data_IF_394009402655
#
_entry.id   IF_394009402655
#
_cell.length_a   1.000
_cell.length_b   1.000
_cell.length_c   1.000
_cell.angle_alpha   90.00
_cell.angle_beta   90.00
_cell.angle_gamma   90.00
#
_symmetry.space_group_name_H-M   'P 1'
#
loop_
_entity.id
_entity.type
_entity.pdbx_description
1 polymer ?
#
# COMPACT_ATOMS: atom_id res chain seq x y z
N UNK A 1 -21.39 38.37 -24.71
CA UNK A 1 -21.36 38.25 -26.29
C UNK A 1 -20.93 37.14 -26.38
N UNK A 2 -22.03 35.96 -26.25
CA UNK A 2 -22.36 35.10 -27.47
C UNK A 2 -21.51 34.86 -28.30
N UNK A 3 -21.44 33.11 -28.46
CA UNK A 3 -20.94 32.66 -29.59
C UNK A 3 -21.51 30.85 -29.31
N UNK A 4 -22.50 30.36 -29.95
CA UNK A 4 -22.94 29.20 -29.54
C UNK A 4 -22.62 28.91 -31.20
N UNK A 5 -21.50 27.60 -31.26
CA UNK A 5 -21.52 26.96 -32.63
C UNK A 5 -22.61 25.37 -32.76
N UNK A 6 -23.64 25.55 -33.01
CA UNK A 6 -23.94 24.38 -33.49
C UNK A 6 -23.60 23.83 -34.90
N UNK A 7 -22.94 22.44 -34.78
CA UNK A 7 -22.84 21.75 -36.21
C UNK A 7 -23.25 20.16 -35.71
N UNK A 8 -25.00 20.49 -36.12
CA UNK A 8 -25.47 19.11 -36.75
C UNK A 8 -24.96 18.49 -37.90
N UNK A 9 -24.10 17.52 -37.98
CA UNK A 9 -24.86 16.39 -39.37
C UNK A 9 -24.23 14.75 -39.43
N UNK A 10 -25.32 13.73 -39.29
CA UNK A 10 -25.92 13.18 -40.45
C UNK A 10 -25.12 11.88 -40.86
N UNK A 11 -25.01 10.67 -40.05
CA UNK A 11 -26.16 9.74 -41.14
C UNK A 11 -24.92 9.10 -41.84
N UNK A 12 -24.61 7.67 -41.52
CA UNK A 12 -24.73 6.52 -42.61
C UNK A 12 -24.72 5.38 -41.76
N UNK A 13 -26.06 4.70 -41.91
CA UNK A 13 -26.21 3.37 -41.34
C UNK A 13 -25.67 2.77 -42.40
N UNK A 14 -24.30 1.85 -42.06
CA UNK A 14 -23.99 0.54 -42.97
C UNK A 14 -24.33 -0.51 -42.64
N UNK A 15 -25.62 -1.52 -42.98
CA UNK A 15 -26.03 -2.84 -42.61
C UNK A 15 -24.78 -3.75 -43.63
N UNK A 16 -23.82 -4.33 -42.38
CA UNK A 16 -23.28 -5.60 -43.30
C UNK A 16 -23.85 -7.04 -42.23
N UNK A 17 -24.14 -7.15 -43.25
CA UNK A 17 -25.22 -8.46 -43.05
C UNK A 17 -23.74 -9.46 -43.81
N UNK A 18 -23.65 -10.49 -42.38
CA UNK A 18 -22.02 -11.40 -42.73
C UNK A 18 -23.56 -12.93 -42.35
N UNK A 19 -22.76 -13.92 -43.71
CA UNK A 19 -23.64 -15.37 -43.45
C UNK A 19 -22.97 -16.13 -42.56
N UNK A 20 -23.76 -16.54 -41.24
CA UNK A 20 -23.15 -16.94 -40.47
C UNK A 20 -23.36 -18.82 -41.05
N UNK A 21 -21.75 -19.17 -40.91
CA UNK A 21 -21.88 -20.42 -40.82
C UNK A 21 -21.14 -21.13 -39.58
N UNK A 22 -22.63 -21.86 -39.40
CA UNK A 22 -22.52 -22.70 -38.12
C UNK A 22 -21.99 -23.69 -38.13
N UNK A 23 -20.84 -23.82 -37.48
CA UNK A 23 -19.41 -25.05 -37.53
C UNK A 23 -20.04 -25.79 -36.24
N UNK A 24 -20.74 -26.72 -35.65
CA UNK A 24 -21.44 -27.31 -34.77
C UNK A 24 -19.84 -27.87 -34.62
N UNK A 25 -19.00 -27.69 -33.50
CA UNK A 25 -18.26 -28.36 -32.80
C UNK A 25 -18.88 -28.53 -31.32
N UNK A 26 -18.77 -29.95 -31.50
CA UNK A 26 -18.67 -30.71 -30.32
C UNK A 26 -17.62 -30.78 -29.04
N UNK A 27 -17.67 -29.75 -28.20
CA UNK A 27 -17.20 -29.54 -27.17
C UNK A 27 -17.25 -30.65 -26.08
N UNK A 28 -16.48 -32.23 -25.87
CA UNK A 28 -16.44 -32.56 -25.07
C UNK A 28 -16.02 -31.48 -23.46
N UNK A 29 -17.40 -31.02 -22.84
CA UNK A 29 -16.93 -30.17 -21.59
C UNK A 29 -16.74 -31.42 -20.25
N UNK A 30 -15.55 -31.43 -20.30
CA UNK A 30 -15.07 -32.34 -18.87
C UNK A 30 -15.40 -31.16 -17.63
N UNK A 31 -16.14 -31.92 -17.11
CA UNK A 31 -16.86 -31.01 -15.82
C UNK A 31 -15.56 -31.16 -14.78
N UNK A 32 -14.36 -30.35 -14.95
CA UNK A 32 -13.42 -30.59 -13.55
C UNK A 32 -13.90 -29.24 -12.92
N UNK A 33 -14.74 -29.57 -11.76
CA UNK A 33 -15.95 -29.06 -10.95
C UNK A 33 -14.28 -28.61 -10.26
N UNK A 34 -13.15 -27.38 -10.27
CA UNK A 34 -12.72 -27.48 -9.26
C UNK A 34 -13.07 -26.83 -8.59
N UNK A 35 -13.11 -27.39 -7.00
CA UNK A 35 -13.97 -27.07 -5.67
C UNK A 35 -13.19 -26.09 -5.10
N UNK A 36 -12.90 -25.21 -5.55
CA UNK A 36 -12.71 -23.47 -4.76
C UNK A 36 -13.09 -24.07 -2.86
N UNK A 37 -11.61 -24.40 -2.48
CA UNK A 37 -11.91 -24.97 -1.26
C UNK A 37 -11.59 -22.65 -0.86
N UNK A 38 -12.55 -22.72 -0.03
CA UNK A 38 -13.01 -20.92 0.38
C UNK A 38 -12.26 -21.37 1.83
N UNK A 39 -11.21 -20.90 1.75
CA UNK A 39 -10.55 -21.07 3.29
C UNK A 39 -11.08 -20.09 4.08
N UNK A 40 -11.70 -20.18 5.08
CA UNK A 40 -12.00 -18.99 5.82
C UNK A 40 -11.02 -18.16 5.97
N UNK A 41 -11.90 -16.49 6.04
CA UNK A 41 -11.27 -15.70 6.18
C UNK A 41 -9.92 -15.29 7.35
N UNK A 42 -9.07 -15.55 6.95
CA UNK A 42 -7.71 -15.05 8.11
C UNK A 42 -7.60 -14.19 8.64
N UNK A 43 -8.21 -13.86 9.85
CA UNK A 43 -8.51 -12.00 10.37
C UNK A 43 -7.14 -11.59 10.38
N UNK A 44 -7.50 -10.04 9.84
CA UNK A 44 -6.28 -9.23 10.07
C UNK A 44 -6.15 -8.21 10.96
N UNK A 45 -4.86 -8.64 12.12
CA UNK A 45 -4.90 -7.84 13.09
C UNK A 45 -3.89 -6.88 13.00
N UNK A 46 -4.27 -5.42 13.86
CA UNK A 46 -3.16 -4.23 13.87
C UNK A 46 -3.52 -3.71 14.70
N UNK A 47 -2.38 -3.19 15.14
CA UNK A 47 -2.49 -2.15 16.43
C UNK A 47 -1.82 -0.47 15.93
N UNK A 48 -2.14 0.47 16.67
CA UNK A 48 -1.71 1.71 16.60
C UNK A 48 -1.16 1.95 17.85
N UNK A 49 -0.21 3.40 17.87
CA UNK A 49 -0.16 4.33 18.76
C UNK A 49 -0.06 5.99 18.29
N UNK A 50 -0.76 6.27 19.32
CA UNK A 50 -0.35 8.13 19.00
C UNK A 50 1.28 9.29 19.51
N UNK A 51 1.45 9.60 19.25
CA UNK A 51 2.05 10.76 19.46
C UNK A 51 1.94 12.18 19.60
N UNK A 52 1.06 12.91 20.10
CA UNK A 52 0.99 14.19 20.28
C UNK A 52 1.24 15.26 20.74
N UNK A 53 1.53 16.59 20.07
CA UNK A 53 2.21 17.67 20.76
C UNK A 53 3.71 17.35 20.50
N UNK A 54 4.27 16.25 19.57
CA UNK A 54 5.90 15.99 19.29
C UNK A 54 6.39 16.98 18.34
N UNK A 55 7.27 17.46 19.25
CA UNK A 55 7.98 19.13 18.96
C UNK A 55 9.52 18.42 18.25
N UNK A 56 9.58 18.99 16.98
CA UNK A 56 11.02 18.79 16.08
C UNK A 56 11.02 19.95 15.39
N UNK A 57 12.61 20.30 15.23
CA UNK A 57 12.86 21.66 14.53
C UNK A 57 13.07 20.52 13.27
N UNK A 58 12.28 21.35 11.89
CA UNK A 58 12.96 20.96 10.47
C UNK A 58 12.17 22.25 9.79
N UNK A 59 12.55 22.38 8.29
CA UNK A 59 12.71 23.17 7.37
C UNK A 59 12.47 24.68 8.08
N UNK A 60 13.58 24.91 9.04
CA UNK A 60 14.04 25.84 9.39
C UNK A 60 13.12 26.51 10.65
N UNK A 61 11.99 25.79 11.01
CA UNK A 61 11.13 25.90 11.53
C UNK A 61 10.70 24.85 12.81
N UNK A 62 10.62 25.75 14.25
CA UNK A 62 9.98 24.67 15.35
C UNK A 62 8.69 23.91 14.98
N UNK A 63 8.22 22.98 14.95
CA UNK A 63 6.99 22.40 14.28
C UNK A 63 6.36 21.31 15.22
N UNK A 64 4.98 21.39 15.64
CA UNK A 64 4.31 20.73 16.22
C UNK A 64 3.51 19.51 15.56
N UNK A 65 4.05 18.45 15.82
CA UNK A 65 2.89 17.47 14.95
C UNK A 65 2.58 16.34 16.05
N UNK A 66 1.53 15.61 15.58
CA UNK A 66 0.69 14.55 16.08
C UNK A 66 0.81 13.85 14.53
N UNK A 67 1.44 12.42 15.57
CA UNK A 67 2.07 11.75 14.31
C UNK A 67 0.96 9.96 15.26
N UNK A 68 0.66 9.59 14.30
CA UNK A 68 -0.26 7.98 14.31
C UNK A 68 0.88 6.92 13.31
N UNK A 69 1.00 5.92 14.04
CA UNK A 69 1.84 5.03 13.54
C UNK A 69 1.01 3.57 13.66
N UNK A 70 0.76 3.32 12.62
CA UNK A 70 -0.50 1.87 12.59
C UNK A 70 0.41 1.01 11.80
N UNK A 71 0.74 -0.25 12.32
CA UNK A 71 0.88 -1.50 11.27
C UNK A 71 0.19 -2.87 11.85
N UNK A 72 0.03 -3.11 10.75
CA UNK A 72 -0.38 -4.67 10.47
C UNK A 72 0.71 -6.00 10.98
N UNK A 73 -0.08 -6.90 11.07
CA UNK A 73 1.42 -8.26 11.81
C UNK A 73 0.94 -8.84 10.63
N UNK A 74 2.12 -9.97 10.34
CA UNK A 74 2.17 -10.86 9.26
C UNK A 74 1.29 -12.13 9.64
N UNK A 75 0.00 -12.86 8.34
CA UNK A 75 -0.69 -13.31 8.86
C UNK A 75 -0.10 -14.43 9.97
N UNK A 76 -0.89 -15.43 10.49
CA UNK A 76 -0.88 -16.36 11.65
C UNK A 76 0.37 -16.20 12.42
N UNK A 77 0.85 -15.10 12.80
CA UNK A 77 1.77 -14.43 13.95
C UNK A 77 1.22 -15.58 14.97
N UNK A 78 2.67 -15.75 15.82
CA UNK A 78 2.37 -16.72 17.14
C UNK A 78 2.33 -15.92 18.16
N UNK A 79 0.93 -16.17 19.23
CA UNK A 79 1.00 -15.25 20.53
C UNK A 79 2.63 -14.06 20.53
N UNK A 80 3.73 -15.51 21.21
CA UNK A 80 4.77 -14.80 21.54
C UNK A 80 5.25 -14.00 20.92
N UNK A 81 5.34 -13.85 19.58
CA UNK A 81 6.28 -13.28 18.20
C UNK A 81 5.96 -12.01 17.89
N UNK A 82 4.42 -11.03 18.78
CA UNK A 82 4.14 -10.28 19.10
C UNK A 82 4.60 -9.03 19.29
N UNK A 83 5.43 -8.12 18.74
CA UNK A 83 6.41 -7.14 18.94
C UNK A 83 5.94 -6.08 19.92
N UNK A 84 6.53 -6.03 20.99
CA UNK A 84 6.44 -4.91 22.08
C UNK A 84 6.32 -3.54 21.31
N UNK A 85 4.99 -2.45 21.29
CA UNK A 85 5.47 -1.34 20.88
C UNK A 85 6.01 -0.35 21.50
N UNK A 86 6.32 -0.40 22.35
CA UNK A 86 7.26 0.49 23.24
C UNK A 86 8.61 0.48 22.35
N UNK A 87 9.67 -0.15 22.26
CA UNK A 87 10.56 0.10 21.59
C UNK A 87 10.38 0.21 20.00
N UNK A 88 9.30 0.36 19.23
CA UNK A 88 8.34 0.72 18.28
C UNK A 88 8.31 2.39 18.29
N UNK A 89 8.04 2.68 19.20
CA UNK A 89 7.85 3.85 20.12
C UNK A 89 9.33 4.73 20.04
N UNK A 90 10.11 3.78 20.88
CA UNK A 90 11.38 4.17 21.13
C UNK A 90 12.39 4.55 19.75
N UNK A 91 12.17 4.16 18.96
CA UNK A 91 12.67 4.13 17.38
C UNK A 91 12.22 5.29 16.99
N UNK A 92 11.29 5.21 16.60
CA UNK A 92 10.31 6.81 16.46
C UNK A 92 11.00 8.16 16.56
N UNK A 93 10.80 7.94 18.07
CA UNK A 93 11.21 9.10 18.64
C UNK A 93 12.71 9.41 18.24
N UNK A 94 13.50 8.51 18.53
CA UNK A 94 15.14 8.15 18.32
C UNK A 94 15.12 8.45 16.86
N UNK A 95 14.67 7.93 15.76
CA UNK A 95 14.38 8.69 14.32
C UNK A 95 14.41 10.32 14.07
N UNK A 96 13.15 10.61 14.62
CA UNK A 96 12.84 11.95 14.26
C UNK A 96 13.65 13.09 15.17
N UNK A 97 13.90 12.29 16.09
CA UNK A 97 15.14 13.50 17.35
C UNK A 97 16.31 13.48 16.83
N UNK A 98 17.20 12.58 16.04
CA UNK A 98 18.03 12.78 14.55
C UNK A 98 17.81 13.43 13.52
N UNK A 99 16.73 13.55 13.41
CA UNK A 99 16.46 13.86 11.73
C UNK A 99 17.20 15.49 11.29
N UNK A 100 17.44 15.27 10.36
CA UNK A 100 18.64 16.83 10.09
C UNK A 100 17.37 17.79 10.43
N UNK A 101 17.66 18.95 10.36
CA UNK A 101 16.89 20.22 10.17
C UNK A 101 17.00 20.82 8.60
N UNK A 102 16.69 20.19 7.75
CA UNK A 102 16.62 20.42 6.35
C UNK A 102 15.41 20.35 5.54
N UNK A 103 15.57 21.01 4.42
CA UNK A 103 14.09 21.49 3.31
C UNK A 103 13.59 20.30 3.12
N UNK A 104 13.54 19.23 3.61
CA UNK A 104 13.16 18.00 3.04
C UNK A 104 11.41 17.87 2.85
N UNK A 105 10.61 17.82 2.63
CA UNK A 105 9.05 17.68 2.52
C UNK A 105 8.86 16.33 3.46
N UNK A 106 7.67 16.48 4.44
CA UNK A 106 6.93 15.60 5.13
C UNK A 106 7.03 14.42 4.82
N UNK A 107 6.73 13.87 3.35
CA UNK A 107 6.38 12.96 2.75
C UNK A 107 7.54 11.97 2.78
N UNK A 108 9.16 12.90 2.46
CA UNK A 108 10.35 12.09 2.48
C UNK A 108 10.99 11.88 3.97
N UNK A 109 10.40 12.65 5.01
CA UNK A 109 10.87 11.96 6.17
C UNK A 109 9.93 10.48 6.92
N UNK A 110 8.34 10.65 6.11
CA UNK A 110 7.94 9.87 6.71
C UNK A 110 8.09 8.42 5.98
N UNK A 111 8.48 8.50 4.82
CA UNK A 111 8.92 7.53 3.44
C UNK A 111 10.13 7.27 4.22
N UNK A 112 11.02 7.60 5.19
CA UNK A 112 12.11 6.80 5.78
C UNK A 112 12.16 6.18 7.15
N UNK A 113 11.05 7.10 7.37
CA UNK A 113 10.29 6.78 9.10
C UNK A 113 9.79 5.47 8.81
N UNK A 114 8.94 5.04 7.87
CA UNK A 114 7.77 4.25 7.54
C UNK A 114 9.11 2.65 6.98
N UNK A 115 10.01 3.15 6.50
CA UNK A 115 10.92 1.86 6.12
C UNK A 115 11.38 1.20 7.21
N UNK A 116 12.32 2.75 7.77
CA UNK A 116 13.16 1.95 9.20
C UNK A 116 12.22 1.03 10.03
N UNK A 117 11.27 1.08 10.00
CA UNK A 117 10.33 0.39 11.17
C UNK A 117 9.91 -1.16 10.62
N UNK A 118 9.32 -1.17 9.11
CA UNK A 118 9.31 -2.10 8.62
C UNK A 118 10.70 -3.12 8.34
N UNK A 119 11.81 -2.17 8.04
CA UNK A 119 13.14 -2.98 8.05
C UNK A 119 13.51 -3.72 9.86
N UNK A 120 13.28 -2.14 10.45
CA UNK A 120 13.70 -3.47 12.16
C UNK A 120 12.99 -4.56 12.53
N UNK A 121 11.72 -4.35 12.70
CA UNK A 121 10.30 -4.97 12.73
C UNK A 121 9.72 -6.04 11.90
N UNK A 122 10.46 -7.77 11.77
CA UNK A 122 10.16 -8.72 10.78
C UNK A 122 8.97 -9.05 10.85
N UNK A 123 8.51 -9.18 12.33
CA UNK A 123 6.81 -9.43 12.69
C UNK A 123 5.61 -8.97 11.92
N UNK A 124 6.33 -7.52 11.15
CA UNK A 124 5.22 -6.71 10.70
C UNK A 124 4.97 -7.10 8.91
N UNK A 125 3.70 -7.18 9.23
CA UNK A 125 3.30 -6.91 7.26
C UNK A 125 3.08 -5.78 6.77
N UNK A 126 2.67 -4.82 7.07
CA UNK A 126 2.82 -3.16 6.67
C UNK A 126 3.10 -2.58 7.93
N UNK A 127 3.24 -0.84 7.50
CA UNK A 127 3.23 0.13 8.73
C UNK A 127 2.55 0.89 7.73
N UNK A 128 1.34 1.97 8.34
CA UNK A 128 1.07 3.27 7.81
C UNK A 128 1.51 4.47 8.85
N UNK A 129 2.28 5.41 8.88
CA UNK A 129 2.54 6.50 9.43
C UNK A 129 1.86 8.12 8.97
N UNK A 130 1.17 8.38 9.91
CA UNK A 130 0.27 9.87 9.37
C UNK A 130 1.29 11.10 10.40
N UNK A 131 1.75 12.11 9.66
CA UNK A 131 2.60 12.85 10.35
C UNK A 131 1.72 14.38 9.64
N UNK A 132 0.92 14.78 11.16
CA UNK A 132 0.12 15.79 11.21
C UNK A 132 0.59 17.02 11.49
N UNK A 133 1.36 17.95 10.93
CA UNK A 133 1.58 19.73 11.03
C UNK A 133 0.88 20.43 11.73
N UNK A 134 0.66 20.74 13.07
CA UNK A 134 -0.12 21.36 13.05
C UNK A 134 -0.10 23.24 12.82
N UNK A 135 -0.68 23.95 12.83
CA UNK A 135 -0.55 25.38 12.45
C UNK A 135 0.34 26.20 13.14
N UNK A 136 1.04 26.84 12.69
CA UNK A 136 2.17 27.55 12.68
C UNK A 136 1.78 29.30 12.57
N UNK A 137 3.06 30.27 12.74
CA UNK A 137 2.87 31.77 12.59
C UNK A 137 2.77 32.05 11.00
N UNK A 138 3.91 30.87 10.15
CA UNK A 138 4.22 30.91 9.05
C UNK A 138 3.23 30.53 8.19
N UNK A 139 2.27 29.34 8.48
CA UNK A 139 1.22 28.74 8.42
C UNK A 139 -0.19 28.01 9.08
N UNK A 140 -0.36 29.17 8.90
CA UNK A 140 -2.39 29.15 9.39
C UNK A 140 -2.76 27.61 9.27
N UNK A 141 -2.42 26.51 8.97
CA UNK A 141 -3.46 25.37 8.30
C UNK A 141 -2.86 24.49 9.10
N UNK A 142 -3.01 23.06 9.03
CA UNK A 142 -2.64 22.06 8.87
C UNK A 142 -2.46 21.11 7.85
N UNK A 143 -0.99 21.31 7.94
CA UNK A 143 -0.77 20.03 6.52
C UNK A 143 -0.12 18.87 7.24
N UNK A 144 -0.25 17.73 6.38
CA UNK A 144 0.79 16.14 6.64
C UNK A 144 0.91 15.38 5.79
N UNK A 145 1.07 14.37 6.13
CA UNK A 145 1.75 13.33 4.86
C UNK A 145 1.44 11.99 5.75
N UNK A 146 0.37 10.98 4.87
CA UNK A 146 0.17 10.01 5.17
C UNK A 146 1.40 8.71 4.01
N UNK A 147 2.21 8.01 4.59
CA UNK A 147 2.63 6.64 4.07
C UNK A 147 2.26 5.54 4.99
N UNK A 148 2.15 4.52 3.36
CA UNK A 148 1.78 3.16 3.70
C UNK A 148 2.77 2.38 2.69
N UNK A 149 3.46 1.64 3.85
CA UNK A 149 4.64 1.23 3.45
C UNK A 149 4.28 -0.67 3.58
N UNK A 150 4.11 -1.95 2.42
CA UNK A 150 4.01 -3.11 2.99
C UNK A 150 5.66 -4.03 2.57
N UNK A 151 5.38 -5.10 3.25
CA UNK A 151 6.35 -5.84 3.53
C UNK A 151 6.27 -6.68 1.75
N UNK A 152 7.39 -7.05 0.77
CA UNK A 152 7.18 -7.38 -0.34
C UNK A 152 7.46 -8.69 0.05
N UNK A 153 6.35 -9.75 -0.44
CA UNK A 153 6.34 -11.22 -0.06
C UNK A 153 6.98 -11.68 -1.16
N UNK A 154 7.92 -12.70 -0.42
CA UNK A 154 9.02 -13.51 -1.61
C UNK A 154 8.37 -14.16 -2.00
N UNK A 155 7.83 -13.90 -3.29
CA UNK A 155 7.26 -15.30 -3.96
C UNK A 155 8.70 -16.27 -4.23
N UNK A 156 8.37 -17.58 -3.38
CA UNK A 156 9.18 -18.73 -3.59
C UNK A 156 8.72 -19.10 -5.15
N UNK A 157 9.60 -18.93 -6.11
CA UNK A 157 9.76 -19.75 -7.50
C UNK A 157 10.38 -20.48 -7.32
N UNK A 158 9.55 -21.74 -7.59
CA UNK A 158 9.56 -23.29 -7.22
C UNK A 158 10.17 -23.15 -8.89
N UNK A 159 11.45 -23.40 -8.92
CA UNK A 159 12.04 -23.67 -10.38
C UNK A 159 11.52 -25.47 -10.57
N UNK A 160 10.20 -25.56 -11.31
CA UNK A 160 9.91 -26.87 -11.90
C UNK A 160 10.94 -27.42 -12.58
N UNK A 161 11.96 -28.06 -11.88
CA UNK A 161 12.83 -28.82 -12.64
C UNK A 161 12.30 -29.87 -13.78
N UNK A 162 12.44 -29.29 -14.83
CA UNK A 162 11.98 -29.87 -16.11
C UNK A 162 13.16 -30.84 -16.67
N UNK A 163 12.28 -32.34 -16.12
CA UNK A 163 13.12 -33.31 -16.05
C UNK A 163 12.94 -33.93 -17.79
N UNK A 164 13.99 -33.37 -18.66
CA UNK A 164 14.28 -33.87 -20.17
C UNK A 164 14.35 -34.74 -20.27
N UNK A 165 13.49 -36.11 -20.11
CA UNK A 165 13.76 -37.45 -20.13
C UNK A 165 14.69 -37.64 -22.14
N UNK A 166 15.36 -37.56 -21.99
CA UNK A 166 16.06 -38.21 -22.95
C UNK A 166 15.70 -39.68 -23.50
N UNK A 167 14.82 -40.05 -24.44
CA UNK A 167 14.66 -40.96 -24.65
C UNK A 167 15.84 -41.63 -26.40
N UNK A 168 16.66 -42.16 -25.72
CA UNK A 168 17.44 -43.51 -26.67
C UNK A 168 16.85 -43.96 -27.57
#
# INVERSE_FOLDING_TARGET
MKNIILCCLLGAIFHFTCPTTVCAQTVKTSDQKARLKTSAPVPSESFYFLMNDYKMEHQGEFNTLNIKVSYEYNAAIADQEYPDFIPIRKDVDAFLGKYPNETAFWEIVNKQLTAMILHKYPALASVTCEIQVTPSQQYSFTRGSIVTRHRTKLVKVTSAKQNFRREN
#
